data_IF_018423031663
#
_entry.id   IF_018423031663
#
_cell.length_a   1.000
_cell.length_b   1.000
_cell.length_c   1.000
_cell.angle_alpha   90.00
_cell.angle_beta   90.00
_cell.angle_gamma   90.00
#
_symmetry.space_group_name_H-M   'P 1'
#
loop_
_entity.id
_entity.type
_entity.pdbx_description
1 polymer ?
#
# COMPACT_ATOMS: atom_id res chain seq x y z
N UNK A 1 -25.29 -12.53 4.52
CA UNK A 1 -24.15 -12.10 4.83
C UNK A 1 -24.22 -10.74 4.38
N UNK A 2 -23.93 -10.00 5.10
CA UNK A 2 -23.73 -9.10 5.60
C UNK A 2 -23.03 -8.36 4.42
N UNK A 3 -23.18 -6.94 4.18
CA UNK A 3 -22.32 -6.25 3.39
C UNK A 3 -21.27 -5.32 4.33
N UNK A 4 -19.96 -5.40 3.33
CA UNK A 4 -19.08 -4.62 4.23
C UNK A 4 -19.29 -3.16 4.45
N UNK A 5 -18.99 -2.92 5.38
CA UNK A 5 -19.10 -1.41 5.55
C UNK A 5 -18.06 -0.66 5.04
N UNK A 6 -18.46 0.20 4.56
CA UNK A 6 -17.31 1.24 3.71
C UNK A 6 -16.06 1.43 4.72
N UNK A 7 -14.82 1.35 4.30
CA UNK A 7 -13.33 1.10 5.14
C UNK A 7 -13.28 2.83 5.55
N UNK A 8 -13.52 2.87 6.49
CA UNK A 8 -12.80 4.47 6.94
C UNK A 8 -10.96 4.80 6.19
N UNK A 9 -10.59 5.84 6.19
CA UNK A 9 -9.52 6.67 5.48
C UNK A 9 -8.57 5.81 6.17
N UNK A 10 -8.79 5.38 7.45
CA UNK A 10 -7.79 4.90 8.72
C UNK A 10 -7.57 3.85 8.64
N UNK A 11 -8.64 2.99 7.72
CA UNK A 11 -8.22 1.82 7.75
C UNK A 11 -7.98 1.36 6.69
N UNK A 12 -8.11 2.37 5.39
CA UNK A 12 -7.56 1.85 4.03
C UNK A 12 -6.17 2.04 4.17
N UNK A 13 -5.48 3.32 4.93
CA UNK A 13 -4.01 3.45 5.29
C UNK A 13 -3.53 2.69 5.74
N UNK A 14 -3.98 1.73 7.05
CA UNK A 14 -3.30 0.99 7.67
C UNK A 14 -3.52 -0.51 7.12
N UNK A 15 -4.63 -0.88 5.90
CA UNK A 15 -4.74 -1.94 5.05
C UNK A 15 -3.51 -1.86 4.26
N UNK A 16 -3.20 -1.19 3.59
CA UNK A 16 -1.92 -0.47 2.46
C UNK A 16 -1.12 -0.68 2.97
N UNK A 17 -1.17 0.01 4.22
CA UNK A 17 0.85 -0.14 5.21
C UNK A 17 0.73 -1.29 5.47
N UNK A 18 -0.10 -2.53 5.79
CA UNK A 18 0.23 -3.70 5.72
C UNK A 18 0.76 -4.39 4.64
N UNK A 19 -0.14 -4.40 3.48
CA UNK A 19 0.29 -4.70 2.15
C UNK A 19 1.71 -4.02 1.54
N UNK A 20 1.87 -3.05 2.08
CA UNK A 20 3.28 -2.55 1.68
C UNK A 20 4.50 -3.22 2.38
N UNK A 21 4.05 -3.32 3.57
CA UNK A 21 5.05 -4.32 4.54
C UNK A 21 5.41 -5.71 4.63
N UNK A 22 4.76 -6.14 3.73
CA UNK A 22 4.64 -7.57 3.30
C UNK A 22 5.74 -7.55 1.60
N UNK A 23 4.90 -6.21 0.78
CA UNK A 23 5.91 -6.62 -0.28
C UNK A 23 7.65 -6.31 -0.26
N UNK A 24 7.70 -5.93 0.74
CA UNK A 24 9.09 -5.14 1.59
C UNK A 24 9.62 -6.24 1.62
N UNK A 25 8.64 -6.83 2.91
CA UNK A 25 9.45 -8.46 3.20
C UNK A 25 9.90 -9.06 1.89
N UNK A 26 9.30 -9.40 1.00
CA UNK A 26 9.29 -10.44 -0.19
C UNK A 26 10.19 -9.59 -1.19
N UNK A 27 10.52 -8.15 -1.21
CA UNK A 27 11.79 -7.91 -1.88
C UNK A 27 12.77 -8.31 -1.01
N UNK A 28 13.11 -7.86 0.10
CA UNK A 28 14.44 -8.32 0.59
C UNK A 28 14.63 -9.33 0.60
N UNK A 29 13.88 -10.69 0.51
CA UNK A 29 13.86 -12.46 0.35
C UNK A 29 14.36 -12.22 -1.09
N UNK A 30 14.04 -12.04 -2.32
CA UNK A 30 13.99 -11.77 -3.53
C UNK A 30 15.83 -11.49 -4.19
N UNK A 31 16.06 -10.11 -3.06
CA UNK A 31 17.48 -9.80 -2.79
C UNK A 31 18.43 -10.86 -2.70
N UNK A 32 18.01 -10.94 -1.08
CA UNK A 32 18.88 -12.02 -0.24
C UNK A 32 18.53 -13.66 -1.41
N UNK A 33 18.31 -14.09 -2.30
CA UNK A 33 18.20 -14.47 -3.30
C UNK A 33 18.48 -14.58 -4.49
N UNK A 34 18.89 -13.49 -5.21
CA UNK A 34 19.35 -12.99 -5.79
C UNK A 34 18.35 -13.32 -7.07
N UNK A 35 17.07 -13.24 -6.65
CA UNK A 35 16.21 -13.31 -7.86
C UNK A 35 15.67 -12.32 -8.53
N UNK A 36 16.48 -11.41 -9.46
CA UNK A 36 16.09 -10.13 -9.87
C UNK A 36 14.57 -10.57 -10.48
N UNK A 37 14.73 -11.31 -11.00
CA UNK A 37 13.54 -11.00 -12.10
C UNK A 37 11.70 -11.56 -11.09
N UNK A 38 11.91 -11.87 -9.82
CA UNK A 38 11.07 -11.22 -9.22
C UNK A 38 10.95 -10.55 -8.21
N UNK A 39 12.14 -10.09 -7.91
CA UNK A 39 12.18 -8.97 -7.00
C UNK A 39 11.65 -7.54 -8.40
N UNK A 40 12.06 -7.69 -9.60
CA UNK A 40 11.30 -6.32 -10.61
C UNK A 40 10.53 -6.48 -10.01
N UNK A 41 9.37 -7.68 -10.71
CA UNK A 41 7.90 -7.99 -9.98
C UNK A 41 7.50 -7.46 -8.78
N UNK A 42 8.16 -7.28 -8.12
CA UNK A 42 7.43 -7.11 -6.45
C UNK A 42 7.43 -5.57 -6.62
N UNK A 43 8.70 -5.13 -7.14
CA UNK A 43 9.24 -3.62 -6.79
C UNK A 43 7.77 -3.04 -7.98
N UNK A 44 7.02 -3.37 -8.57
CA UNK A 44 6.22 -3.27 -9.64
C UNK A 44 4.82 -2.94 -8.71
N UNK A 45 4.57 -3.83 -7.54
CA UNK A 45 3.43 -4.23 -6.78
C UNK A 45 3.59 -2.75 -5.47
N UNK A 46 4.98 -2.57 -5.55
CA UNK A 46 5.75 -2.18 -4.51
C UNK A 46 5.08 -0.45 -4.59
N UNK A 47 5.49 -0.09 -6.01
CA UNK A 47 5.10 1.22 -6.68
C UNK A 47 3.61 1.79 -6.65
N UNK A 48 3.09 0.81 -6.83
CA UNK A 48 1.23 0.37 -7.30
C UNK A 48 1.26 0.73 -5.88
N UNK A 49 1.03 0.00 -5.05
CA UNK A 49 1.04 0.10 -3.36
C UNK A 49 1.25 1.47 -3.25
N UNK A 50 2.44 1.90 -3.27
CA UNK A 50 3.15 3.74 -2.71
C UNK A 50 1.90 4.57 -3.36
N UNK A 51 2.00 4.26 -4.60
CA UNK A 51 0.24 5.38 -5.21
C UNK A 51 -0.67 5.48 -4.96
N UNK A 52 -1.41 4.03 -4.57
CA UNK A 52 -2.70 4.03 -3.74
C UNK A 52 -2.37 4.44 -2.20
N UNK A 53 -1.33 4.54 -1.58
CA UNK A 53 -1.11 5.23 -0.10
C UNK A 53 -0.96 6.47 -0.28
N UNK A 54 -0.42 7.02 -1.04
CA UNK A 54 -0.54 8.46 -1.61
C UNK A 54 -1.75 9.36 -1.81
N UNK A 55 -2.80 8.71 -3.01
CA UNK A 55 -4.05 9.11 -2.66
C UNK A 55 -4.61 9.11 -1.44
N UNK A 56 -4.52 8.01 -0.69
CA UNK A 56 -5.42 7.92 0.57
C UNK A 56 -5.05 8.79 1.16
N UNK A 57 -3.84 9.44 1.72
CA UNK A 57 -3.07 10.33 2.18
C UNK A 57 -3.38 11.64 1.80
N UNK A 58 -3.83 11.84 0.71
CA UNK A 58 -3.91 13.43 0.02
C UNK A 58 -5.20 13.35 0.52
N UNK A 59 -5.91 12.46 0.16
CA UNK A 59 -7.58 12.61 0.01
C UNK A 59 -7.93 13.24 1.88
N UNK A 60 -7.34 12.39 2.49
CA UNK A 60 -7.27 12.24 4.07
C UNK A 60 -7.41 13.65 4.45
N UNK A 61 -5.65 13.60 3.94
CA UNK A 61 -5.31 15.41 4.11
C UNK A 61 -5.93 16.59 3.64
N UNK A 62 -7.14 16.08 2.89
CA UNK A 62 -7.46 16.84 2.10
C UNK A 62 -8.75 17.34 2.90
N UNK A 63 -8.92 17.34 3.97
CA UNK A 63 -10.12 17.85 4.52
C UNK A 63 -10.55 18.86 4.30
N UNK A 64 -11.60 19.47 4.53
CA UNK A 64 -12.15 20.87 4.13
C UNK A 64 -11.86 21.83 4.59
N UNK A 65 -11.25 22.65 4.38
CA UNK A 65 -10.70 23.35 5.54
C UNK A 65 -11.70 24.31 5.45
N UNK A 66 -12.70 24.54 5.89
CA UNK A 66 -13.10 25.68 5.97
C UNK A 66 -12.53 25.96 6.17
N UNK A 67 -12.98 27.04 6.13
CA UNK A 67 -11.95 28.15 6.70
C UNK A 67 -13.02 28.91 6.56
#
# INVERSE_FOLDING_TARGET
>A
MKHPVPQTPEEMKRDTLGVLAGICRDMERCAMDGDVARLKTHYGFFKTTIGRLDVIMTNTRREPIEL
#
